data_IF_808658010779
#
_entry.id   IF_808658010779
#
_cell.length_a   1.000
_cell.length_b   1.000
_cell.length_c   1.000
_cell.angle_alpha   90.00
_cell.angle_beta   90.00
_cell.angle_gamma   90.00
#
_symmetry.space_group_name_H-M   'P 1'
#
loop_
_entity.id
_entity.type
_entity.pdbx_description
1 polymer ?
#
# COMPACT_ATOMS: atom_id res chain seq x y z
N UNK A 1 18.04 6.25 -8.33
CA UNK A 1 16.41 6.41 -9.00
C UNK A 1 15.44 7.25 -7.74
N UNK A 2 15.58 8.28 -8.01
CA UNK A 2 14.00 8.91 -7.14
C UNK A 2 12.96 7.87 -6.99
N UNK A 3 12.33 8.65 -6.04
CA UNK A 3 10.68 7.80 -5.27
C UNK A 3 10.11 7.87 -6.28
N UNK A 4 10.07 8.88 -7.26
CA UNK A 4 9.21 9.11 -8.81
C UNK A 4 9.19 7.90 -9.39
N UNK A 5 10.38 7.50 -10.01
CA UNK A 5 10.53 6.69 -10.61
C UNK A 5 9.98 5.21 -10.31
N UNK A 6 10.30 4.97 -9.11
CA UNK A 6 10.06 3.71 -8.62
C UNK A 6 8.29 3.16 -8.38
N UNK A 7 7.46 4.65 -8.32
CA UNK A 7 5.98 4.57 -8.15
C UNK A 7 5.45 4.18 -9.77
N UNK A 8 6.52 5.08 -10.43
CA UNK A 8 5.98 4.73 -12.42
C UNK A 8 5.80 2.79 -12.64
N UNK A 9 7.45 2.37 -11.95
CA UNK A 9 7.58 0.87 -12.30
C UNK A 9 6.04 -0.13 -11.31
N UNK A 10 5.97 0.22 -10.32
CA UNK A 10 5.12 -0.58 -9.66
C UNK A 10 3.30 0.10 -9.80
N UNK A 11 3.03 0.80 -10.62
CA UNK A 11 1.61 0.95 -11.35
C UNK A 11 1.37 -0.23 -12.61
N UNK A 12 2.53 0.42 -13.17
CA UNK A 12 2.92 -0.58 -14.56
C UNK A 12 2.57 -2.03 -14.38
N UNK A 13 3.37 -2.80 -13.03
CA UNK A 13 3.27 -3.95 -13.32
C UNK A 13 1.82 -4.86 -12.98
N UNK A 14 1.03 -4.25 -12.47
CA UNK A 14 -0.25 -4.78 -12.57
C UNK A 14 -0.83 -4.93 -13.91
N UNK A 15 -0.79 -4.01 -14.15
CA UNK A 15 -1.49 -3.43 -15.57
C UNK A 15 -1.05 -4.69 -16.79
N UNK A 16 0.32 -4.72 -16.97
CA UNK A 16 1.30 -5.74 -17.70
C UNK A 16 0.99 -7.05 -17.35
N UNK A 17 1.00 -7.54 -15.94
CA UNK A 17 0.54 -8.69 -15.67
C UNK A 17 -1.18 -9.21 -15.77
N UNK A 18 -1.50 -8.22 -15.96
CA UNK A 18 -3.19 -8.39 -16.25
C UNK A 18 -3.67 -8.58 -17.65
N UNK A 19 -2.80 -7.62 -18.30
CA UNK A 19 -2.70 -8.46 -19.75
C UNK A 19 -2.03 -9.36 -20.65
N UNK A 20 -1.24 -9.96 -19.66
CA UNK A 20 -0.77 -11.24 -19.58
C UNK A 20 -1.53 -12.57 -19.77
N UNK A 21 -2.94 -12.35 -18.68
CA UNK A 21 -3.80 -12.97 -18.24
C UNK A 21 -4.89 -13.17 -19.14
N UNK A 22 -5.56 -14.24 -19.28
CA UNK A 22 -6.83 -14.36 -20.26
C UNK A 22 -8.41 -13.66 -19.73
N UNK A 23 -8.18 -12.86 -18.55
CA UNK A 23 -9.71 -12.32 -18.03
C UNK A 23 -8.66 -10.75 -18.33
N UNK A 24 -9.29 -9.82 -19.36
CA UNK A 24 -8.87 -8.41 -19.15
C UNK A 24 -9.34 -7.57 -17.99
N UNK A 25 -10.36 -8.24 -17.43
CA UNK A 25 -10.88 -7.30 -16.03
C UNK A 25 -9.56 -7.60 -14.95
N UNK A 26 -8.69 -8.71 -14.85
CA UNK A 26 -6.99 -8.47 -13.77
C UNK A 26 -6.32 -7.28 -14.66
N UNK A 27 -6.48 -6.72 -15.86
CA UNK A 27 -6.01 -5.38 -16.32
C UNK A 27 -6.94 -3.96 -16.35
N UNK A 28 -7.99 -4.39 -15.94
CA UNK A 28 -9.06 -3.13 -15.49
C UNK A 28 -8.98 -2.86 -13.96
N UNK A 29 -9.24 -3.68 -13.16
CA UNK A 29 -9.18 -3.86 -12.06
C UNK A 29 -10.65 -4.50 -11.74
N UNK A 30 -10.67 -4.77 -10.62
CA UNK A 30 -11.55 -5.40 -9.33
C UNK A 30 -12.12 -3.84 -8.57
N UNK A 31 -13.27 -4.45 -8.20
CA UNK A 31 -13.85 -3.51 -7.23
C UNK A 31 -12.89 -3.81 -6.29
N UNK A 32 -12.82 -2.81 -5.44
CA UNK A 32 -11.73 -2.22 -4.26
C UNK A 32 -10.14 -2.87 -4.38
N UNK A 33 -9.51 -3.02 -5.50
CA UNK A 33 -8.54 -2.89 -5.87
C UNK A 33 -7.55 -2.28 -5.40
N UNK A 34 -7.59 -0.36 -4.99
CA UNK A 34 -6.88 0.34 -4.94
C UNK A 34 -6.03 -0.25 -3.45
N UNK A 35 -7.09 -1.14 -2.45
CA UNK A 35 -6.61 -1.00 -1.21
C UNK A 35 -5.43 -1.71 -1.14
N UNK A 36 -5.25 -3.00 -2.18
CA UNK A 36 -4.09 -4.03 -1.93
C UNK A 36 -3.08 -3.47 -3.09
N UNK A 37 -3.29 -2.36 -3.95
CA UNK A 37 -2.28 -2.01 -4.37
C UNK A 37 -1.76 -0.95 -3.70
N UNK A 38 -2.28 -0.28 -3.15
CA UNK A 38 -1.50 1.08 -2.02
C UNK A 38 -0.77 0.37 -1.13
N UNK A 39 -1.33 -1.06 -0.19
CA UNK A 39 -0.76 -1.84 0.87
C UNK A 39 0.45 -2.64 0.07
N UNK A 40 0.07 -3.13 -0.90
CA UNK A 40 1.89 -3.84 -1.92
C UNK A 40 2.72 -2.70 -1.62
N UNK A 41 2.36 -1.37 -2.29
CA UNK A 41 3.12 -0.25 -2.65
C UNK A 41 3.85 0.08 -1.40
N UNK A 42 2.86 0.58 -0.23
CA UNK A 42 4.01 1.01 1.26
C UNK A 42 4.82 -0.31 1.47
N UNK A 43 4.13 -1.86 1.72
CA UNK A 43 5.21 -2.95 2.42
C UNK A 43 6.24 -3.26 0.81
N UNK A 44 6.47 -2.53 -0.29
CA UNK A 44 7.60 -2.43 -0.65
C UNK A 44 8.47 -1.61 -0.18
N UNK A 45 8.06 -0.38 0.54
CA UNK A 45 9.07 0.71 0.68
C UNK A 45 10.00 -0.01 2.23
N UNK A 46 9.12 -0.91 2.76
CA UNK A 46 9.66 -1.74 4.24
C UNK A 46 11.18 -3.10 3.54
N UNK A 47 10.33 -3.82 2.47
CA UNK A 47 11.12 -4.70 1.72
C UNK A 47 12.30 -4.15 1.17
N UNK A 48 12.44 -3.16 0.71
CA UNK A 48 13.87 -2.32 0.51
C UNK A 48 14.51 -1.13 1.08
N UNK A 49 14.42 -1.36 2.30
CA UNK A 49 14.16 -0.79 3.70
C UNK A 49 13.96 0.56 3.78
N UNK A 50 13.29 1.16 2.94
CA UNK A 50 13.16 2.57 3.04
C UNK A 50 12.05 2.93 3.87
N UNK A 51 11.16 1.86 4.82
CA UNK A 51 10.36 2.48 5.68
C UNK A 51 10.46 3.14 6.91
N UNK A 52 10.69 4.62 7.18
CA UNK A 52 11.21 5.17 8.17
C UNK A 52 9.98 5.37 9.04
N UNK A 53 10.67 5.82 10.28
CA UNK A 53 9.39 6.17 11.52
C UNK A 53 8.76 7.76 11.11
N UNK A 54 9.33 8.53 10.01
CA UNK A 54 9.08 9.39 9.70
C UNK A 54 8.20 9.36 8.86
N UNK A 55 8.36 8.22 8.05
CA UNK A 55 7.66 7.60 6.81
C UNK A 55 6.00 7.26 7.34
N UNK A 56 6.21 6.70 7.99
CA UNK A 56 4.96 5.86 8.79
C UNK A 56 4.12 7.12 9.36
N UNK A 57 4.92 7.88 10.29
CA UNK A 57 4.09 9.57 10.83
C UNK A 57 3.27 10.11 9.74
N UNK A 58 4.15 10.14 8.68
CA UNK A 58 3.72 10.97 7.47
C UNK A 58 2.08 10.68 6.65
N UNK A 59 2.37 8.98 6.66
CA UNK A 59 1.17 8.51 6.32
C UNK A 59 -0.15 8.60 7.23
N UNK A 60 0.06 8.02 8.85
CA UNK A 60 -0.71 8.23 9.68
C UNK A 60 -1.31 9.76 9.79
N UNK A 61 -0.20 10.66 10.00
CA UNK A 61 -0.87 12.27 9.80
C UNK A 61 -2.24 12.64 8.78
N UNK A 62 -1.86 11.82 7.33
CA UNK A 62 -2.33 12.02 6.04
C UNK A 62 -3.98 11.19 6.26
N UNK A 63 -4.00 10.13 7.29
CA UNK A 63 -5.37 9.22 7.50
C UNK A 63 -5.93 9.89 8.67
N UNK A 64 -5.31 10.97 9.46
CA UNK A 64 -5.92 11.50 10.72
C UNK A 64 -6.62 12.83 10.10
N UNK A 65 -5.70 13.45 8.89
CA UNK A 65 -6.03 14.67 8.38
C UNK A 65 -7.25 14.77 7.26
N UNK A 66 -7.60 13.53 6.61
CA UNK A 66 -8.82 12.86 5.99
C UNK A 66 -9.68 12.59 6.71
N UNK A 67 -9.93 12.03 8.11
CA UNK A 67 -10.87 11.62 9.18
C UNK A 67 -11.37 13.06 9.37
N UNK A 68 -10.25 14.25 9.50
CA UNK A 68 -10.65 15.96 10.12
C UNK A 68 -12.00 16.05 9.09
N UNK A 69 -11.54 15.78 7.38
CA UNK A 69 -12.26 16.41 6.02
C UNK A 69 -13.56 16.07 6.25
N UNK A 70 -13.70 14.25 6.74
CA UNK A 70 -14.79 13.72 6.18
C UNK A 70 -16.30 14.24 7.97
N UNK A 71 -15.42 14.60 8.54
CA UNK A 71 -16.06 14.95 9.57
C UNK A 71 -16.57 16.64 10.02
N UNK A 72 -16.17 17.16 8.40
CA UNK A 72 -16.57 18.58 8.11
C UNK A 72 -15.35 19.45 8.48
N UNK A 73 -14.56 19.34 9.01
CA UNK A 73 -13.62 20.00 9.50
C UNK A 73 -13.01 21.11 8.25
N UNK A 74 -12.55 22.52 8.60
CA UNK A 74 -11.70 23.40 7.68
C UNK A 74 -10.22 22.97 7.42
N UNK A 75 -9.90 23.21 6.57
CA UNK A 75 -8.50 23.04 6.11
C UNK A 75 -7.86 24.02 7.15
N UNK A 76 -7.98 24.77 7.77
CA UNK A 76 -7.55 26.04 8.86
C UNK A 76 -7.02 24.88 10.40
N UNK A 77 -8.75 24.50 10.80
CA UNK A 77 -8.68 23.17 11.82
C UNK A 77 -7.75 22.18 11.75
N UNK A 78 -7.64 21.32 10.54
CA UNK A 78 -7.07 20.33 9.99
C UNK A 78 -5.19 20.86 10.14
N UNK A 79 -4.86 22.02 9.97
CA UNK A 79 -3.36 22.44 9.74
C UNK A 79 -3.19 22.83 11.33
N UNK A 80 -4.00 23.50 11.85
CA UNK A 80 -3.59 23.30 13.53
C UNK A 80 -3.45 21.85 14.12
N UNK A 81 -4.82 21.25 13.91
CA UNK A 81 -4.58 19.86 14.39
C UNK A 81 -3.70 19.07 14.60
N UNK A 82 -2.80 19.20 13.08
CA UNK A 82 -1.84 18.59 12.70
C UNK A 82 -0.19 19.46 13.29
N UNK A 83 -0.81 20.64 13.24
CA UNK A 83 0.47 21.05 13.96
C UNK A 83 0.96 21.09 15.09
N UNK A 84 0.01 21.44 16.18
CA UNK A 84 -0.36 22.02 17.03
C UNK A 84 -0.79 20.47 18.29
N UNK A 85 -1.62 19.80 17.78
CA UNK A 85 -1.87 18.13 18.32
C UNK A 85 -1.31 17.29 18.18
N UNK A 86 -0.51 16.92 16.91
CA UNK A 86 0.39 15.95 16.41
C UNK A 86 1.36 16.46 16.81
N UNK A 87 2.12 17.54 16.49
CA UNK A 87 3.63 18.34 16.53
C UNK A 87 4.38 17.91 15.29
N UNK A 88 3.39 18.07 14.05
CA UNK A 88 4.03 18.17 12.78
C UNK A 88 4.95 19.63 12.91
N UNK A 89 5.82 20.07 12.25
CA UNK A 89 6.26 21.07 12.16
C UNK A 89 5.58 21.58 11.21
N UNK A 90 5.28 23.12 10.78
CA UNK A 90 4.41 23.85 9.83
C UNK A 90 4.63 23.66 8.68
N UNK A 91 5.93 23.67 8.19
CA UNK A 91 5.88 22.77 6.57
C UNK A 91 5.18 21.55 6.18
N UNK A 92 5.78 20.57 7.11
CA UNK A 92 4.54 19.49 6.57
C UNK A 92 3.55 19.18 7.18
N UNK A 93 3.06 19.94 8.28
CA UNK A 93 1.42 20.21 8.46
C UNK A 93 0.39 20.54 7.38
N UNK A 94 1.08 21.71 7.15
CA UNK A 94 0.55 22.54 5.46
C UNK A 94 0.64 21.72 4.44
N UNK A 95 1.79 20.75 3.97
CA UNK A 95 1.59 20.05 2.80
C UNK A 95 0.84 19.00 2.80
N UNK A 96 0.44 17.67 3.91
CA UNK A 96 -0.60 17.11 4.56
C UNK A 96 -2.05 17.97 4.45
N UNK A 97 -1.76 19.31 4.54
CA UNK A 97 -3.24 19.50 4.68
C UNK A 97 -3.69 20.06 2.91
N UNK A 98 -3.04 20.52 2.31
CA UNK A 98 -3.11 20.80 1.46
C UNK A 98 -2.96 19.58 0.34
N UNK A 99 -2.90 18.44 0.68
CA UNK A 99 -2.68 17.05 0.54
C UNK A 99 -4.35 17.09 0.12
N UNK A 100 -4.45 16.88 1.46
CA UNK A 100 -6.06 16.25 1.55
C UNK A 100 -6.73 16.94 0.61
N UNK A 101 -7.04 18.18 0.90
CA UNK A 101 -8.10 19.48 0.60
C UNK A 101 -8.23 19.55 -0.92
N UNK A 102 -6.91 19.47 -1.54
CA UNK A 102 -7.09 19.76 -2.88
C UNK A 102 -8.40 18.73 -3.62
N UNK A 103 -8.96 19.47 -4.83
CA UNK A 103 -9.56 18.43 -5.47
C UNK A 103 -11.04 17.95 -4.52
N UNK A 104 -11.10 18.88 -3.34
CA UNK A 104 -12.48 18.27 -2.92
C UNK A 104 -12.76 17.36 -1.91
N UNK A 105 -11.35 16.58 -1.45
CA UNK A 105 -11.35 15.79 -0.54
C UNK A 105 -10.81 14.60 -1.00
N UNK A 106 -8.80 14.65 -1.33
CA UNK A 106 -8.39 13.02 -1.80
C UNK A 106 -8.76 11.99 0.04
N UNK A 107 -9.43 11.49 -0.11
CA UNK A 107 -9.74 10.11 1.46
C UNK A 107 -8.85 8.85 1.01
N UNK A 108 -8.45 8.75 -0.61
CA UNK A 108 -7.26 7.59 -0.97
C UNK A 108 -6.25 7.60 -0.33
N UNK A 109 -5.82 8.81 0.90
CA UNK A 109 -5.25 8.66 1.72
C UNK A 109 -5.00 7.70 3.15
N UNK A 110 -6.67 7.35 2.88
CA UNK A 110 -7.10 6.32 4.38
C UNK A 110 -6.92 5.29 3.99
N UNK A 111 -6.63 4.49 2.86
CA UNK A 111 -6.76 3.59 2.01
C UNK A 111 -4.89 3.10 2.39
N UNK A 112 -3.93 3.72 1.83
CA UNK A 112 -2.82 3.56 2.25
C UNK A 112 -2.70 2.22 3.37
N UNK A 113 -2.61 3.02 4.67
CA UNK A 113 -2.85 2.34 6.21
C UNK A 113 -3.37 1.29 6.47
N UNK A 114 -4.84 0.85 5.50
CA UNK A 114 -5.74 0.22 5.64
C UNK A 114 -4.92 -0.74 5.09
N UNK A 115 -4.92 -0.79 3.87
CA UNK A 115 -3.96 -1.81 2.64
C UNK A 115 -3.36 -2.49 3.38
N UNK A 116 -2.41 -1.66 3.62
CA UNK A 116 -1.17 -2.45 4.68
C UNK A 116 -1.27 -3.47 5.92
N UNK A 117 -2.52 -2.72 6.88
CA UNK A 117 -2.81 -3.66 7.51
C UNK A 117 -3.72 -4.88 7.16
N UNK A 118 -4.61 -4.70 6.38
CA UNK A 118 -5.30 -5.92 5.77
C UNK A 118 -4.01 -6.69 4.76
N UNK A 119 -2.92 -6.39 4.40
CA UNK A 119 -1.72 -6.87 3.59
C UNK A 119 -1.19 -7.65 4.55
N UNK A 120 -0.56 -7.14 6.02
CA UNK A 120 -0.44 -7.82 7.17
C UNK A 120 -0.56 -9.00 7.51
N UNK A 121 -2.04 -8.86 7.86
CA UNK A 121 -3.37 -9.62 8.10
C UNK A 121 -3.14 -10.98 7.11
N UNK A 122 -3.51 -10.70 5.93
CA UNK A 122 -3.27 -11.41 4.93
C UNK A 122 -1.99 -12.58 5.07
N UNK A 123 -0.43 -11.80 5.08
CA UNK A 123 0.09 -12.87 5.21
C UNK A 123 0.90 -13.51 6.91
N UNK A 124 0.02 -12.79 8.09
CA UNK A 124 0.22 -13.32 9.21
C UNK A 124 -0.44 -14.90 9.31
N UNK A 125 -1.35 -15.06 8.26
CA UNK A 125 -2.45 -15.98 7.73
C UNK A 125 -1.78 -17.22 6.92
N UNK A 126 -0.70 -17.13 6.84
CA UNK A 126 0.28 -17.93 5.82
C UNK A 126 -0.17 -17.65 4.40
N UNK A 127 -0.64 -16.14 3.88
CA UNK A 127 -0.96 -15.77 2.60
C UNK A 127 0.49 -15.66 2.09
N UNK A 128 0.75 -15.95 0.35
CA UNK A 128 1.82 -15.96 -0.21
C UNK A 128 1.63 -14.45 -1.42
N UNK A 129 2.66 -13.77 -1.48
CA UNK A 129 2.76 -12.49 -2.28
C UNK A 129 2.61 -12.50 -3.56
N UNK A 130 3.23 -13.34 -4.18
CA UNK A 130 3.20 -13.73 -5.49
C UNK A 130 2.06 -13.93 -6.23
N UNK A 131 0.69 -14.23 -5.68
CA UNK A 131 -0.90 -14.59 -6.47
C UNK A 131 -1.18 -12.99 -6.46
N UNK A 132 -0.38 -12.09 -5.60
CA UNK A 132 -1.35 -10.72 -5.60
C UNK A 132 -0.77 -9.84 -6.31
N UNK A 133 0.40 -10.32 -7.12
CA UNK A 133 0.98 -9.70 -8.86
C UNK A 133 -0.17 -10.04 -9.88
N UNK A 134 -0.81 -10.54 -9.71
CA UNK A 134 -1.55 -12.00 -11.12
C UNK A 134 -2.20 -10.60 -12.14
N UNK A 135 -2.39 -9.18 -11.46
CA UNK A 135 -2.82 -8.51 -11.51
C UNK A 135 -3.75 -7.08 -10.57
N UNK A 136 -5.06 -6.14 -11.20
CA UNK A 136 -5.18 -5.32 -10.38
C UNK A 136 -6.23 -5.77 -9.07
N UNK A 137 -6.05 -6.89 -8.30
CA UNK A 137 -7.13 -7.84 -7.70
C UNK A 137 -7.27 -6.61 -6.20
N UNK A 138 -8.63 -7.51 -5.75
CA UNK A 138 -8.52 -7.08 -4.01
C UNK A 138 -8.26 -8.73 -3.07
N UNK A 139 -7.81 -8.04 -1.69
CA UNK A 139 -7.79 -8.94 -1.17
C UNK A 139 -8.44 -10.11 -0.89
N UNK A 140 -10.02 -9.59 -1.10
CA UNK A 140 -11.17 -10.53 -1.10
C UNK A 140 -10.98 -11.41 -2.39
N UNK A 141 -10.35 -11.02 -3.36
CA UNK A 141 -10.85 -12.26 -4.74
C UNK A 141 -9.42 -13.06 -4.71
N UNK A 142 -8.60 -13.21 -3.42
CA UNK A 142 -7.62 -13.78 -3.63
C UNK A 142 -7.71 -15.11 -3.63
N UNK A 143 -8.74 -15.75 -2.93
CA UNK A 143 -9.32 -17.21 -2.73
C UNK A 143 -9.55 -17.71 -4.46
N UNK A 144 -10.43 -16.68 -5.00
CA UNK A 144 -10.73 -16.57 -6.36
C UNK A 144 -9.61 -17.21 -7.80
N UNK A 145 -8.37 -15.93 -7.65
CA UNK A 145 -7.46 -16.04 -8.22
C UNK A 145 -6.57 -17.53 -7.61
N UNK A 146 -6.62 -17.92 -6.51
CA UNK A 146 -5.70 -19.41 -6.47
C UNK A 146 -6.22 -20.29 -6.83
N UNK A 147 -7.59 -20.67 -6.71
CA UNK A 147 -8.91 -21.45 -7.60
C UNK A 147 -8.06 -21.62 -9.29
N UNK A 148 -8.50 -20.33 -9.95
CA UNK A 148 -8.07 -20.24 -11.24
C UNK A 148 -7.04 -20.56 -11.78
N UNK A 149 -5.66 -20.64 -10.54
CA UNK A 149 -4.47 -20.71 -10.94
C UNK A 149 -3.94 -22.49 -10.62
N UNK A 150 -4.89 -22.86 -9.80
CA UNK A 150 -5.09 -24.27 -9.73
C UNK A 150 -5.24 -24.71 -10.70
N UNK A 151 -6.39 -24.28 -11.27
CA UNK A 151 -6.86 -24.75 -12.77
C UNK A 151 -6.36 -24.46 -13.90
N UNK A 152 -5.40 -23.96 -13.48
CA UNK A 152 -4.61 -23.39 -14.82
C UNK A 152 -5.43 -22.53 -15.63
N UNK A 153 -6.13 -22.12 -15.57
CA UNK A 153 -6.91 -20.95 -15.83
C UNK A 153 -6.26 -19.23 -16.47
N UNK A 154 -5.42 -19.35 -14.80
CA UNK A 154 -4.40 -18.14 -15.03
C UNK A 154 -3.40 -18.39 -15.02
N UNK A 155 -2.70 -18.08 -15.42
CA UNK A 155 -1.17 -17.84 -15.36
C UNK A 155 -0.11 -17.58 -14.31
N UNK A 156 0.86 -17.63 -13.72
CA UNK A 156 1.33 -17.12 -13.19
C UNK A 156 1.80 -15.55 -13.46
N UNK A 157 1.83 -14.95 -12.20
CA UNK A 157 2.29 -13.12 -12.68
C UNK A 157 4.07 -13.19 -13.53
N UNK A 158 3.52 -12.67 -14.61
CA UNK A 158 5.24 -12.83 -15.45
C UNK A 158 6.05 -11.76 -14.92
N UNK A 159 5.71 -10.91 -14.32
CA UNK A 159 6.80 -9.72 -13.80
C UNK A 159 6.36 -9.82 -12.25
N UNK A 160 7.56 -9.97 -11.53
CA UNK A 160 7.71 -10.20 -10.04
C UNK A 160 8.85 -8.36 -9.69
N UNK A 161 8.06 -8.11 -8.82
CA UNK A 161 8.99 -6.78 -8.10
C UNK A 161 10.24 -7.60 -8.12
N UNK A 162 11.58 -6.66 -8.10
CA UNK A 162 12.99 -6.90 -7.60
C UNK A 162 13.06 -7.56 -6.31
N UNK A 163 12.61 -7.09 -5.53
CA UNK A 163 12.96 -7.53 -4.07
C UNK A 163 12.68 -8.93 -3.91
N UNK A 164 12.14 -9.93 -4.60
CA UNK A 164 12.00 -10.81 -4.63
C UNK A 164 13.36 -11.75 -4.54
N UNK A 165 13.79 -11.56 -4.97
CA UNK A 165 15.09 -12.00 -5.28
C UNK A 165 16.43 -11.06 -4.48
N UNK A 166 15.50 -9.89 -3.86
CA UNK A 166 16.76 -9.41 -3.13
C UNK A 166 17.33 -10.55 -1.94
N UNK A 167 18.48 -10.47 -1.32
CA UNK A 167 18.69 -11.12 0.04
C UNK A 167 18.42 -10.01 1.10
N UNK A 168 17.99 -11.23 1.87
CA UNK A 168 16.86 -10.47 3.40
C UNK A 168 15.28 -11.03 3.11
N UNK A 169 14.92 -10.93 1.13
CA UNK A 169 13.60 -10.97 1.22
C UNK A 169 12.94 -12.02 1.73
N UNK A 170 13.42 -13.12 2.03
CA UNK A 170 12.90 -14.30 2.92
C UNK A 170 12.95 -14.67 4.23
N UNK A 171 13.93 -13.44 4.92
CA UNK A 171 13.81 -13.11 6.52
C UNK A 171 12.74 -12.54 7.09
N UNK A 172 12.65 -11.26 5.73
CA UNK A 172 11.72 -10.15 6.05
C UNK A 172 10.06 -10.64 5.85
N UNK A 173 9.87 -11.85 4.82
CA UNK A 173 8.25 -12.46 4.48
C UNK A 173 8.43 -13.26 5.73
N UNK A 174 9.29 -14.01 6.48
CA UNK A 174 8.85 -15.15 7.73
C UNK A 174 8.79 -13.79 9.22
N UNK A 175 9.18 -12.80 9.00
CA UNK A 175 9.08 -11.95 10.64
C UNK A 175 7.01 -11.50 9.81
N UNK A 176 7.14 -10.98 8.29
CA UNK A 176 6.19 -10.72 8.56
C UNK A 176 4.88 -11.47 8.76
N UNK A 177 4.87 -12.93 8.77
CA UNK A 177 4.04 -13.80 8.80
C UNK A 177 4.19 -14.32 10.08
N UNK A 178 4.80 -13.61 11.23
CA UNK A 178 4.92 -13.87 12.49
C UNK A 178 3.91 -13.00 13.35
N UNK A 179 3.41 -11.90 12.23
CA UNK A 179 2.50 -10.79 12.73
C UNK A 179 2.90 -9.76 13.55
N UNK A 180 3.85 -8.66 12.44
CA UNK A 180 4.51 -7.61 12.71
C UNK A 180 3.08 -6.53 12.55
N UNK A 181 2.71 -5.57 13.50
CA UNK A 181 2.48 -4.38 13.04
C UNK A 181 2.82 -3.48 12.10
N UNK A 182 2.54 -2.37 11.73
CA UNK A 182 3.06 -1.16 11.02
C UNK A 182 4.33 -0.24 11.96
N UNK A 183 4.16 -0.51 12.72
CA UNK A 183 5.11 0.12 13.96
C UNK A 183 6.03 -0.58 13.89
N UNK A 184 6.49 -2.12 14.14
CA UNK A 184 7.53 -2.68 14.09
C UNK A 184 8.45 -2.78 12.73
N UNK A 185 7.36 -2.52 11.68
CA UNK A 185 8.28 -2.11 10.14
C UNK A 185 9.11 -1.16 10.22
N UNK A 186 9.34 -0.64 11.19
CA UNK A 186 9.98 1.03 11.64
C UNK A 186 11.19 0.74 12.39
N UNK A 187 10.86 -0.30 12.89
CA UNK A 187 12.23 -0.84 13.69
C UNK A 187 13.51 -1.06 13.09
N UNK A 188 14.61 -0.78 12.81
CA UNK A 188 15.64 -0.66 12.44
C UNK A 188 16.43 -1.48 13.58
N UNK A 189 16.47 -2.71 13.27
CA UNK A 189 17.42 -3.49 14.15
C UNK A 189 19.09 -3.35 13.39
#
# INVERSE_FOLDING_TARGET
MGAAGRWLEFFSKPYLNGLAQPFHQLYSGFAGYDGLQEGLAVLSEYLVGGFSRGRLRLLAGRVIAADHLARGASFVETFRMLNRGFGFNQRTAFTITVRIYRGGGLTKDAVYLRGLIELLEYLKNGGELEPLFVGKIATDHIPLIRELQYREVLKPAPLLPLYFIQKGFTEKIAKLQKGLSPLDLTERR
#
